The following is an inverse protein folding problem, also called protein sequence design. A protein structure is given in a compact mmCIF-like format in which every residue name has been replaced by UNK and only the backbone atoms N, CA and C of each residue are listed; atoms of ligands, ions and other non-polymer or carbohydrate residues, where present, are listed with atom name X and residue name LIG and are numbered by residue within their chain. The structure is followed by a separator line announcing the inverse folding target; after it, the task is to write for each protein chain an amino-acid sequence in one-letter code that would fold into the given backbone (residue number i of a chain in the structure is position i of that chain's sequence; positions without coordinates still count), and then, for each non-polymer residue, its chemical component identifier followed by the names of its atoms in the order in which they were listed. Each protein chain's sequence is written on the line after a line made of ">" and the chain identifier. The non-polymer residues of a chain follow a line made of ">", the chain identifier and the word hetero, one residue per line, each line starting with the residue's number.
data_IF_975935755961
#
_entry.id   IF_975935755961
#
_cell.length_a   1.000
_cell.length_b   1.000
_cell.length_c   1.000
_cell.angle_alpha   90.00
_cell.angle_beta   90.00
_cell.angle_gamma   90.00
#
_symmetry.space_group_name_H-M   'P 1'
#
loop_
_entity.id
_entity.type
_entity.pdbx_description
1 polymer ?
#
# COMPACT_ATOMS: atom_id res chain seq x y z
N UNK A 1 10.07 3.95 14.48
CA UNK A 1 8.95 4.16 13.57
C UNK A 1 7.77 3.15 13.71
N UNK A 2 7.05 2.63 13.06
CA UNK A 2 5.77 1.93 13.50
C UNK A 2 5.75 1.02 12.49
N UNK A 3 4.83 0.02 12.74
CA UNK A 3 4.08 -1.72 11.97
C UNK A 3 5.54 -1.98 10.91
N UNK A 4 6.48 -2.14 11.66
CA UNK A 4 7.76 -3.24 11.71
C UNK A 4 8.85 -2.59 10.26
N UNK A 5 8.25 -0.92 9.77
CA UNK A 5 9.46 -0.11 9.22
C UNK A 5 10.78 -0.04 10.02
N UNK A 6 12.06 0.15 9.51
CA UNK A 6 13.34 0.09 9.83
C UNK A 6 13.69 1.68 9.61
N UNK A 7 13.23 2.27 8.18
CA UNK A 7 13.87 3.17 7.44
C UNK A 7 11.83 3.62 6.44
N UNK A 8 12.13 4.77 6.03
CA UNK A 8 11.77 5.03 5.21
C UNK A 8 11.85 4.78 3.81
N UNK A 9 13.27 4.51 3.41
CA UNK A 9 13.76 3.79 2.93
C UNK A 9 13.09 2.42 2.41
N UNK A 10 12.89 2.02 3.29
CA UNK A 10 12.46 0.40 3.53
C UNK A 10 11.23 0.51 2.58
N UNK A 11 10.75 1.28 2.97
CA UNK A 11 9.20 1.55 2.48
C UNK A 11 9.15 1.61 0.90
N UNK A 12 10.24 1.83 0.22
CA UNK A 12 10.33 1.95 -1.05
C UNK A 12 10.58 0.94 -1.46
N UNK A 13 11.58 0.31 -0.97
CA UNK A 13 12.19 -1.34 -1.30
C UNK A 13 11.20 -1.97 -1.43
N UNK A 14 10.36 -2.09 -0.46
CA UNK A 14 8.99 -3.01 -0.40
C UNK A 14 8.04 -2.89 -1.16
N UNK A 15 8.17 -1.66 -1.61
CA UNK A 15 7.01 -1.20 -2.67
C UNK A 15 7.57 -1.57 -4.71
N UNK A 16 8.95 -1.32 -4.50
CA UNK A 16 9.13 -1.84 -5.63
C UNK A 16 9.40 -3.34 -5.78
N UNK A 17 9.75 -4.29 -4.84
CA UNK A 17 9.77 -5.26 -4.44
C UNK A 17 8.24 -5.99 -5.18
N UNK A 18 7.37 -5.63 -4.45
CA UNK A 18 6.44 -6.30 -4.60
C UNK A 18 5.30 -5.89 -5.63
N UNK A 19 5.57 -4.69 -6.80
CA UNK A 19 5.32 -4.38 -7.59
C UNK A 19 6.47 -4.83 -9.10
N UNK A 20 7.62 -5.77 -8.54
CA UNK A 20 7.96 -6.00 -9.76
C UNK A 20 7.48 -7.78 -9.82
N UNK A 21 6.63 -8.06 -8.78
CA UNK A 21 5.77 -9.19 -8.96
C UNK A 21 4.32 -9.07 -9.73
N UNK A 22 3.73 -7.70 -9.28
CA UNK A 22 2.21 -7.57 -9.26
C UNK A 22 2.09 -6.71 -10.62
N UNK A 23 3.12 -5.65 -10.64
CA UNK A 23 2.79 -4.72 -11.63
C UNK A 23 3.45 -3.39 -11.53
N UNK A 24 4.41 -2.68 -12.16
CA UNK A 24 4.68 -1.36 -12.04
C UNK A 24 3.35 -0.37 -12.33
N UNK A 25 2.49 -0.47 -13.12
CA UNK A 25 2.17 0.31 -14.04
C UNK A 25 2.94 0.98 -14.84
N UNK A 26 2.41 1.80 -15.68
CA UNK A 26 2.68 2.84 -16.34
C UNK A 26 3.83 3.60 -15.63
N UNK A 27 5.21 3.73 -16.18
CA UNK A 27 6.28 4.95 -15.43
C UNK A 27 6.22 4.56 -14.28
N UNK A 28 6.77 3.17 -13.31
CA UNK A 28 6.77 2.74 -12.17
C UNK A 28 5.65 3.42 -11.04
N UNK A 29 4.30 3.94 -11.61
CA UNK A 29 3.32 4.80 -10.92
C UNK A 29 2.76 3.81 -9.49
N UNK A 30 2.65 2.50 -9.98
CA UNK A 30 2.52 1.81 -8.81
C UNK A 30 3.29 1.95 -7.60
N UNK A 31 4.57 1.98 -7.39
CA UNK A 31 5.55 2.15 -6.64
C UNK A 31 4.99 3.46 -6.21
N UNK A 32 5.21 4.44 -7.20
CA UNK A 32 5.09 5.94 -6.12
C UNK A 32 3.87 5.62 -5.45
N UNK A 33 2.57 5.82 -6.15
CA UNK A 33 1.27 5.05 -5.40
C UNK A 33 1.24 4.55 -4.11
N UNK A 34 1.96 3.29 -3.85
CA UNK A 34 2.02 2.53 -3.30
C UNK A 34 2.75 3.78 -1.72
N UNK A 35 3.65 3.46 -1.95
CA UNK A 35 4.59 4.87 -0.90
C UNK A 35 3.84 5.47 -0.77
N UNK A 36 3.38 6.77 -1.51
CA UNK A 36 1.97 7.77 -1.62
C UNK A 36 1.19 7.19 -0.91
N UNK A 37 0.46 5.90 -1.04
CA UNK A 37 -0.53 5.31 0.12
C UNK A 37 0.16 5.62 1.53
N UNK A 38 0.98 5.11 2.07
CA UNK A 38 1.89 4.15 3.35
C UNK A 38 1.91 6.18 4.01
N UNK A 39 2.66 7.00 2.97
CA UNK A 39 2.48 8.66 3.57
C UNK A 39 1.00 8.61 3.85
N UNK A 40 0.20 8.55 3.30
CA UNK A 40 -1.16 9.21 3.42
C UNK A 40 -2.06 8.75 4.42
N UNK A 41 -1.58 7.16 4.96
CA UNK A 41 -2.15 6.56 6.05
C UNK A 41 -1.45 6.80 7.55
N UNK A 42 0.09 6.69 7.21
CA UNK A 42 0.72 6.50 8.57
C UNK A 42 1.90 7.55 8.36
N UNK A 43 2.16 8.63 7.26
CA UNK A 43 3.27 8.99 7.49
C UNK A 43 4.47 8.41 7.47
N UNK A 44 4.77 7.23 6.69
CA UNK A 44 5.83 6.29 6.27
C UNK A 44 6.15 6.08 7.73
N UNK A 45 5.17 5.29 8.45
CA UNK A 45 5.34 4.91 9.78
C UNK A 45 5.67 5.78 10.88
N UNK A 46 5.63 6.72 10.66
CA UNK A 46 5.81 7.94 11.72
C UNK A 46 4.27 7.82 12.72
N UNK A 47 3.42 8.11 12.46
CA UNK A 47 2.27 8.15 13.01
C UNK A 47 1.73 6.59 13.19
N UNK A 48 1.72 6.16 14.11
CA UNK A 48 0.32 4.95 14.38
C UNK A 48 -1.10 5.05 14.77
N UNK A 49 -1.82 4.92 13.98
CA UNK A 49 -3.32 4.96 14.13
C UNK A 49 -4.01 4.29 15.35
N UNK A 50 -4.75 4.95 16.73
CA UNK A 50 -5.18 4.34 17.30
C UNK A 50 -6.60 3.68 17.17
N UNK A 51 -7.19 3.63 15.93
CA UNK A 51 -8.25 2.78 15.63
C UNK A 51 -8.57 1.62 15.82
N UNK A 52 -9.56 0.95 15.98
CA UNK A 52 -9.90 -0.63 16.51
C UNK A 52 -8.70 -1.41 14.96
N UNK A 53 -8.19 -2.06 14.82
CA UNK A 53 -7.33 -3.20 13.59
C UNK A 53 -8.52 -3.84 13.01
N UNK A 54 -9.54 -3.62 12.72
CA UNK A 54 -10.63 -4.41 11.80
C UNK A 54 -10.70 -3.14 11.36
N UNK A 55 -10.96 -1.72 11.64
CA UNK A 55 -10.99 -0.76 10.78
C UNK A 55 -9.84 -0.06 10.32
N UNK A 56 -8.47 -0.45 10.42
CA UNK A 56 -7.16 -0.18 9.01
C UNK A 56 -5.96 -0.80 9.73
N UNK A 57 -5.26 -1.34 9.18
CA UNK A 57 -3.96 -1.94 9.99
C UNK A 57 -2.87 -1.56 9.12
N UNK A 58 -1.74 -1.89 10.04
CA UNK A 58 -0.45 -1.93 9.07
C UNK A 58 -0.43 -0.17 8.42
N UNK A 59 1.25 -0.93 7.59
CA UNK A 59 1.69 0.74 7.29
C UNK A 59 0.89 1.76 5.93
N UNK A 60 -0.17 0.76 5.45
CA UNK A 60 -0.60 1.20 4.35
C UNK A 60 -2.60 1.06 4.88
N UNK A 61 -3.04 1.10 6.37
CA UNK A 61 -3.99 0.79 6.60
C UNK A 61 -5.17 0.01 5.96
N UNK A 62 -5.16 -1.30 5.65
CA UNK A 62 -6.01 -2.10 4.90
C UNK A 62 -7.33 -2.69 5.86
N UNK A 63 -8.60 -2.57 6.05
CA UNK A 63 -9.31 -2.97 6.62
C UNK A 63 -9.62 -4.15 6.55
N UNK A 64 -10.16 -5.43 7.55
CA UNK A 64 -10.70 -6.80 7.36
C UNK A 64 -11.31 -7.17 6.23
N UNK A 65 -12.19 -6.51 6.01
CA UNK A 65 -13.08 -7.11 4.71
C UNK A 65 -12.36 -7.05 3.68
N UNK A 66 -11.36 -5.84 3.34
CA UNK A 66 -10.68 -5.66 2.17
C UNK A 66 -10.03 -6.54 1.93
N UNK A 67 -8.94 -7.28 3.05
CA UNK A 67 -7.21 -7.92 3.36
C UNK A 67 -8.26 -9.05 2.78
N UNK A 68 -9.45 -9.89 3.14
CA UNK A 68 -9.76 -11.14 3.19
C UNK A 68 -10.38 -11.14 1.68
N UNK A 69 -11.29 -10.02 1.20
CA UNK A 69 -11.53 -9.86 -0.26
C UNK A 69 -10.57 -10.45 -0.80
N UNK A 70 -9.47 -9.46 -0.83
CA UNK A 70 -8.17 -9.15 -1.58
C UNK A 70 -7.45 -11.13 -1.58
N UNK A 71 -7.58 -11.46 -0.55
CA UNK A 71 -6.70 -12.83 -0.03
C UNK A 71 -7.68 -13.55 -1.02
N UNK A 72 -8.78 -13.77 -1.01
CA UNK A 72 -9.61 -15.15 -1.40
C UNK A 72 -9.66 -14.80 -3.01
N UNK A 73 -9.54 -13.69 -3.75
CA UNK A 73 -9.65 -12.98 -4.37
C UNK A 73 -8.75 -13.51 -5.97
N UNK A 74 -6.93 -13.26 -5.21
CA UNK A 74 -6.07 -13.44 -5.42
C UNK A 74 -5.26 -14.94 -5.16
N UNK A 75 -6.00 -16.11 -4.13
CA UNK A 75 -4.94 -16.60 -3.42
C UNK A 75 -4.85 -18.31 -4.66
N UNK A 76 -5.00 -17.83 -5.87
CA UNK A 76 -5.02 -19.00 -6.76
C UNK A 76 -4.77 -18.71 -8.03
N UNK A 77 -3.98 -17.01 -8.08
CA UNK A 77 -3.68 -16.29 -9.35
C UNK A 77 -2.42 -16.82 -9.38
N UNK A 78 -1.83 -16.12 -10.78
CA UNK A 78 -0.48 -16.52 -11.17
C UNK A 78 0.52 -15.65 -10.33
N UNK A 79 -0.13 -14.75 -9.59
CA UNK A 79 0.35 -13.55 -8.35
C UNK A 79 1.13 -14.67 -7.15
N UNK A 80 -0.24 -15.40 -6.77
CA UNK A 80 -0.13 -16.21 -5.47
C UNK A 80 1.52 -17.19 -5.70
N UNK A 81 1.64 -18.19 -7.09
CA UNK A 81 2.44 -18.40 -7.29
C UNK A 81 3.97 -17.73 -7.47
N UNK A 82 4.48 -16.32 -8.03
CA UNK A 82 5.13 -15.97 -7.87
C UNK A 82 5.63 -15.54 -6.43
N UNK A 83 4.60 -15.33 -5.59
CA UNK A 83 4.69 -14.71 -4.20
C UNK A 83 5.53 -15.67 -3.97
N UNK A 84 5.30 -17.23 -3.50
CA UNK A 84 5.35 -18.24 -3.02
C UNK A 84 6.49 -19.12 -3.64
N UNK A 85 7.24 -18.50 -4.26
CA UNK A 85 8.71 -18.63 -5.42
C UNK A 85 9.48 -17.84 -4.68
N UNK A 86 9.16 -16.52 -4.54
CA UNK A 86 10.56 -15.25 -4.22
C UNK A 86 10.26 -15.03 -3.31
N UNK A 87 8.92 -15.14 -2.51
CA UNK A 87 9.32 -14.57 -1.15
C UNK A 87 9.02 -15.45 -0.16
N UNK A 88 8.67 -16.80 -0.69
CA UNK A 88 7.92 -17.74 0.84
C UNK A 88 6.58 -16.99 0.98
N UNK A 89 5.93 -16.26 0.58
CA UNK A 89 4.67 -15.79 0.97
C UNK A 89 3.83 -17.30 0.49
N UNK A 90 3.04 -17.67 1.36
CA UNK A 90 1.53 -18.46 1.10
C UNK A 90 0.23 -17.38 0.79
N UNK A 91 0.07 -17.06 -0.22
CA UNK A 91 -1.05 -15.72 -0.06
C UNK A 91 -2.04 -16.12 0.15
N UNK A 92 -2.81 -17.40 0.27
CA UNK A 92 -3.94 -18.21 0.72
C UNK A 92 -4.46 -18.75 2.41
N UNK A 93 -2.96 -18.24 2.93
CA UNK A 93 -2.38 -19.12 4.43
C UNK A 93 -2.17 -17.28 5.46
N UNK A 94 -2.22 -16.25 4.18
CA UNK A 94 -2.28 -15.15 5.06
C UNK A 94 -2.87 -14.91 6.25
N UNK A 95 -2.40 -14.13 7.21
CA UNK A 95 -3.67 -13.56 8.24
C UNK A 95 -3.53 -11.96 8.42
N UNK A 96 -4.40 -11.56 8.69
CA UNK A 96 -4.67 -9.72 8.78
C UNK A 96 -4.10 -9.10 9.82
N UNK A 97 -3.37 -9.69 11.07
CA UNK A 97 -2.62 -9.49 11.63
C UNK A 97 -1.00 -9.09 11.23
N UNK A 98 -0.73 -9.81 10.24
CA UNK A 98 0.56 -9.54 9.32
C UNK A 98 0.88 -8.60 9.28
N UNK A 99 -0.55 -7.84 8.28
CA UNK A 99 -0.31 -6.06 8.13
C UNK A 99 0.60 -5.71 9.19
N UNK A 100 0.28 -5.60 10.25
CA UNK A 100 0.57 -4.81 11.77
C UNK A 100 2.13 -4.70 11.85
N UNK A 101 2.82 -5.72 11.19
CA UNK A 101 4.42 -6.17 11.77
C UNK A 101 4.99 -6.07 10.50
N UNK A 102 4.75 -6.86 9.03
CA UNK A 102 5.13 -6.90 7.91
C UNK A 102 4.93 -5.76 7.12
N UNK A 103 5.97 -4.81 6.80
CA UNK A 103 5.60 -3.97 5.79
C UNK A 103 5.82 -4.31 4.28
N UNK A 104 6.31 -5.38 4.11
CA UNK A 104 5.99 -5.89 2.81
C UNK A 104 4.38 -6.43 2.60
N UNK A 105 3.91 -7.20 3.73
CA UNK A 105 2.60 -7.66 3.40
C UNK A 105 1.42 -6.73 3.36
N UNK A 106 1.79 -5.36 4.07
CA UNK A 106 0.97 -4.00 4.02
C UNK A 106 1.46 -3.56 2.58
N UNK A 107 2.56 -3.23 1.72
CA UNK A 107 2.75 -2.62 0.60
C UNK A 107 1.72 -4.38 -0.22
N UNK A 108 2.76 -5.34 0.05
CA UNK A 108 1.22 -5.90 -0.92
C UNK A 108 -0.18 -6.10 -0.94
N UNK A 109 -1.23 -5.96 0.04
CA UNK A 109 -1.96 -5.63 -0.18
C UNK A 109 -2.94 -4.37 -0.52
N UNK A 110 -1.77 -3.29 -0.16
CA UNK A 110 -2.58 -1.60 -1.02
C UNK A 110 -2.15 -2.42 -2.65
N UNK A 111 -0.69 -2.93 -2.87
CA UNK A 111 -0.92 -2.80 -4.44
C UNK A 111 -1.91 -3.86 -4.71
N UNK A 112 -2.50 -5.15 -4.07
CA UNK A 112 -3.74 -5.32 -4.75
C UNK A 112 -4.80 -5.07 -4.66
N UNK A 113 -5.32 -3.95 -3.83
CA UNK A 113 -6.17 -3.38 -3.75
C UNK A 113 -6.41 -2.38 -4.65
N UNK A 114 -5.37 -1.69 -5.34
CA UNK A 114 -4.73 -0.80 -6.42
C UNK A 114 -5.16 -1.86 -7.68
N UNK A 115 -4.63 -3.22 -7.57
CA UNK A 115 -5.02 -4.17 -8.68
C UNK A 115 -6.27 -4.24 -9.25
N UNK A 116 -7.59 -4.18 -8.41
CA UNK A 116 -8.94 -4.48 -8.44
C UNK A 116 -9.58 -3.06 -9.92
N UNK A 117 -8.51 -2.32 -9.74
CA UNK A 117 -9.01 -0.85 -9.90
C UNK A 117 -8.60 -0.68 -11.75
N UNK A 118 -10.03 -0.67 -12.69
CA UNK A 118 -9.67 -0.74 -14.03
C UNK A 118 -8.76 0.12 -14.39
N UNK A 119 -8.99 1.59 -14.63
CA UNK A 119 -8.60 2.38 -14.68
C UNK A 119 -6.80 2.50 -14.26
N UNK A 120 -6.11 3.10 -15.11
CA UNK A 120 -4.68 3.26 -15.14
C UNK A 120 -4.10 4.16 -14.01
N UNK A 121 -3.40 3.94 -13.05
CA UNK A 121 -2.85 4.63 -12.22
C UNK A 121 -2.09 5.91 -12.65
N UNK A 122 -2.59 7.04 -12.19
CA UNK A 122 -1.97 8.27 -12.79
C UNK A 122 -0.80 8.94 -12.40
N UNK A 123 -0.44 9.70 -13.69
CA UNK A 123 1.13 9.72 -13.61
C UNK A 123 1.81 11.03 -12.65
N UNK A 124 0.87 11.96 -12.29
CA UNK A 124 0.74 12.96 -11.26
C UNK A 124 0.92 12.49 -9.63
N UNK A 125 1.06 13.20 -9.17
CA UNK A 125 0.62 13.13 -7.43
C UNK A 125 -0.52 13.61 -7.34
N UNK A 126 -1.11 14.65 -7.83
CA UNK A 126 -1.99 15.50 -8.00
C UNK A 126 -3.28 14.67 -8.60
N UNK A 127 -2.73 13.65 -9.09
CA UNK A 127 -4.06 12.37 -10.01
C UNK A 127 -4.04 11.42 -9.10
N UNK A 128 -3.27 10.88 -8.63
CA UNK A 128 -2.85 10.02 -7.78
C UNK A 128 -3.38 10.15 -6.17
N UNK A 129 -3.80 11.28 -5.64
CA UNK A 129 -4.16 11.84 -4.69
C UNK A 129 -5.84 11.70 -5.22
N UNK A 130 -6.41 12.01 -6.24
CA UNK A 130 -7.80 11.93 -6.96
C UNK A 130 -7.93 10.12 -6.80
N UNK A 131 -7.34 9.83 -7.65
CA UNK A 131 -7.70 8.33 -7.43
C UNK A 131 -7.17 6.96 -6.20
N UNK A 132 -6.16 8.05 -5.32
CA UNK A 132 -6.52 7.22 -3.83
C UNK A 132 -7.42 7.55 -3.03
N UNK A 133 -8.08 8.82 -3.36
CA UNK A 133 -9.24 9.26 -2.35
C UNK A 133 -10.84 8.43 -3.20
N UNK A 134 -10.70 7.98 -3.90
CA UNK A 134 -11.72 7.21 -5.04
C UNK A 134 -11.64 6.29 -4.44
N UNK A 135 -10.54 5.43 -4.50
CA UNK A 135 -10.29 3.87 -4.99
C UNK A 135 -9.70 3.60 -3.59
N UNK A 136 -9.00 3.86 -2.53
CA UNK A 136 -8.65 3.54 -1.50
C UNK A 136 -9.17 4.08 -0.09
N UNK A 137 -9.44 5.18 0.06
CA UNK A 137 -9.87 6.15 0.75
C UNK A 137 -11.38 5.66 0.63
N UNK A 138 -12.34 6.25 -0.06
CA UNK A 138 -13.64 6.27 -0.52
C UNK A 138 -14.17 7.47 0.20
N UNK A 139 -15.44 7.32 -0.29
CA UNK A 139 -16.23 8.69 0.23
C UNK A 139 -16.18 7.88 1.66
N UNK A 140 -16.65 7.06 2.28
CA UNK A 140 -16.53 6.87 3.65
C UNK A 140 -15.59 7.59 4.54
N UNK A 141 -14.29 7.65 3.95
CA UNK A 141 -13.00 7.77 5.15
C UNK A 141 -13.38 9.59 4.93
N UNK A 142 -12.56 10.06 6.15
CA UNK A 142 -12.06 11.35 6.15
C UNK A 142 -11.25 11.99 5.53
N UNK A 143 -10.20 11.67 4.69
CA UNK A 143 -8.98 12.39 4.09
C UNK A 143 -9.68 12.95 2.86
N UNK A 144 -9.17 13.71 2.46
CA UNK A 144 -9.18 14.39 1.11
C UNK A 144 -7.61 14.32 -0.02
N UNK A 145 -7.88 14.97 -0.92
CA UNK A 145 -6.78 14.86 -2.27
C UNK A 145 -6.09 15.85 -1.52
N UNK A 146 -6.10 16.68 -0.92
CA UNK A 146 -4.91 17.43 -0.37
C UNK A 146 -4.59 17.03 1.17
N UNK A 147 -5.06 16.26 1.44
CA UNK A 147 -4.49 15.83 2.65
C UNK A 147 -3.57 14.71 2.27
N UNK A 148 -3.66 14.03 1.08
CA UNK A 148 -2.45 13.04 0.55
C UNK A 148 -1.28 13.83 0.26
N UNK A 149 -1.48 14.77 -0.60
CA UNK A 149 -0.49 15.47 -1.15
C UNK A 149 0.28 16.47 0.27
N UNK A 150 -0.37 16.46 1.27
CA UNK A 150 0.54 17.28 2.34
C UNK A 150 1.07 16.35 3.16
N UNK A 151 0.61 15.11 3.19
CA UNK A 151 1.68 14.06 4.14
C UNK A 151 2.02 13.49 3.34
N UNK A 152 2.64 13.44 2.32
CA UNK A 152 3.86 12.86 0.83
C UNK A 152 4.32 14.18 1.41
N UNK A 153 4.19 15.53 1.42
CA UNK A 153 5.41 16.38 1.73
C UNK A 153 6.44 16.26 3.47
N UNK A 154 5.29 15.92 4.05
CA UNK A 154 5.28 15.71 5.58
C UNK A 154 6.40 14.22 5.56
N UNK A 155 5.84 13.41 5.31
CA UNK A 155 6.30 12.20 4.98
C UNK A 155 8.12 12.26 4.51
N UNK A 156 8.62 13.04 3.50
CA UNK A 156 9.60 13.60 2.72
C UNK A 156 9.43 12.19 1.67
N UNK A 157 8.07 12.47 1.04
CA UNK A 157 8.07 11.10 -0.24
C UNK A 157 9.47 11.45 -1.10
N UNK A 158 9.28 12.60 -1.81
CA UNK A 158 9.90 13.02 -2.80
C UNK A 158 11.57 12.99 -2.48
N UNK A 159 12.10 12.84 -1.46
CA UNK A 159 14.10 12.31 -0.75
C UNK A 159 13.88 11.01 -1.38
N UNK A 160 12.79 10.03 -0.73
CA UNK A 160 13.18 8.31 -1.35
C UNK A 160 13.04 8.27 -2.94
N UNK A 161 13.11 9.20 -3.49
CA UNK A 161 13.36 8.95 -5.58
C UNK A 161 13.87 10.00 -6.07
N UNK A 162 14.62 10.76 -5.14
CA UNK A 162 15.74 11.47 -6.07
C UNK A 162 17.36 11.15 -5.80
N UNK A 163 17.17 9.84 -5.54
CA UNK A 163 18.72 9.34 -6.22
C UNK A 163 18.84 8.70 -6.88
#
# INVERSE_FOLDING_TARGET
>A
MNYGLVSKQDARLYAEAVCDVIGNGKSNAAVLLCVETAAAETLLGDYKDPTPTSAGTGLTQVDLGTFEWLRDKYKNSRYAAVLLNQFGIDLGRTVYQELRTSPLMAMLFCRLRYLTVPESIPATREARAAYWKKYYNTSAGKGTPQDYIDKCQRAGVDALFTQ
#
